data_IF_660713728247
#
_entry.id   IF_660713728247
#
_cell.length_a   1.000
_cell.length_b   1.000
_cell.length_c   1.000
_cell.angle_alpha   90.00
_cell.angle_beta   90.00
_cell.angle_gamma   90.00
#
_symmetry.space_group_name_H-M   'P 1'
#
loop_
_entity.id
_entity.type
_entity.pdbx_description
1 polymer ?
#
# COMPACT_ATOMS: atom_id res chain seq x y z
N UNK A 1 -5.49 27.66 -20.83
CA UNK A 1 -5.22 26.55 -19.93
C UNK A 1 -6.89 26.36 -19.07
N UNK A 2 -6.83 25.35 -19.39
CA UNK A 2 -8.19 24.43 -18.39
C UNK A 2 -7.46 24.17 -17.67
N UNK A 3 -7.87 24.85 -16.33
CA UNK A 3 -7.16 24.56 -14.24
C UNK A 3 -8.18 23.05 -14.48
N UNK A 4 -7.09 22.40 -14.13
CA UNK A 4 -7.58 20.86 -13.64
C UNK A 4 -7.70 20.94 -12.61
N UNK A 5 -8.89 21.16 -11.68
CA UNK A 5 -9.17 22.04 -10.12
C UNK A 5 -8.83 20.33 -9.72
N UNK A 6 -8.01 20.28 -8.55
CA UNK A 6 -7.86 18.91 -8.07
C UNK A 6 -9.42 18.68 -7.15
N UNK A 7 -10.17 17.77 -7.78
CA UNK A 7 -11.59 17.64 -6.77
C UNK A 7 -11.34 16.71 -5.74
N UNK A 8 -11.54 17.12 -4.62
CA UNK A 8 -11.55 16.14 -3.74
C UNK A 8 -12.66 15.16 -3.15
N UNK A 9 -13.56 15.49 -4.34
CA UNK A 9 -14.87 14.85 -4.52
C UNK A 9 -14.68 13.72 -5.27
N UNK A 10 -13.87 13.51 -5.91
CA UNK A 10 -12.97 12.55 -6.56
C UNK A 10 -12.31 11.82 -6.22
N UNK A 11 -11.55 12.44 -5.36
CA UNK A 11 -10.33 11.49 -4.23
C UNK A 11 -11.15 10.95 -2.82
N UNK A 12 -12.19 11.47 -2.62
CA UNK A 12 -12.97 10.57 -1.71
C UNK A 12 -13.85 9.31 -1.77
N UNK A 13 -14.34 9.83 -3.13
CA UNK A 13 -14.99 8.43 -4.07
C UNK A 13 -13.84 7.31 -4.40
N UNK A 14 -13.13 7.46 -4.55
CA UNK A 14 -11.63 6.79 -4.88
C UNK A 14 -11.21 5.73 -3.85
N UNK A 15 -11.08 6.59 -2.70
CA UNK A 15 -10.21 6.05 -1.38
C UNK A 15 -11.45 4.89 -0.90
N UNK A 16 -12.87 5.49 -1.10
CA UNK A 16 -14.25 4.61 -0.58
C UNK A 16 -14.54 2.71 -1.39
N UNK A 17 -14.21 3.72 -3.10
CA UNK A 17 -14.08 2.06 -3.76
C UNK A 17 -12.85 0.86 -3.57
N UNK A 18 -11.61 1.93 -3.06
CA UNK A 18 -10.09 1.01 -2.69
C UNK A 18 -10.40 0.35 -1.60
N UNK A 19 -11.66 1.32 -0.68
CA UNK A 19 -11.58 0.29 0.90
C UNK A 19 -12.87 -1.20 0.45
N UNK A 20 -13.68 -0.86 -0.62
CA UNK A 20 -14.53 -1.76 -1.07
C UNK A 20 -13.52 -3.02 -1.59
N UNK A 21 -12.39 -2.53 -2.50
CA UNK A 21 -11.90 -3.22 -3.37
C UNK A 21 -11.32 -4.22 -2.29
N UNK A 22 -10.65 -3.43 -0.80
CA UNK A 22 -9.71 -4.04 0.17
C UNK A 22 -10.90 -5.13 1.27
N UNK A 23 -12.21 -4.91 0.92
CA UNK A 23 -13.15 -5.94 1.78
C UNK A 23 -13.56 -6.85 0.98
N UNK A 24 -13.48 -6.71 -0.21
CA UNK A 24 -13.84 -7.58 -1.11
C UNK A 24 -12.50 -8.58 -1.54
N UNK A 25 -11.57 -8.56 -1.79
CA UNK A 25 -10.34 -9.17 -1.95
C UNK A 25 -9.66 -9.80 -0.83
N UNK A 26 -10.15 -9.38 0.99
CA UNK A 26 -9.45 -9.69 2.37
C UNK A 26 -8.32 -9.56 2.24
N UNK A 27 -7.84 -8.21 1.41
CA UNK A 27 -6.36 -7.76 1.45
C UNK A 27 -5.89 -7.93 3.14
N UNK A 28 -7.03 -7.57 4.08
CA UNK A 28 -5.92 -7.24 5.39
C UNK A 28 -5.75 -8.90 5.59
N UNK A 29 -6.25 -9.60 5.38
CA UNK A 29 -5.55 -11.34 5.44
C UNK A 29 -4.65 -11.85 5.08
N UNK A 30 -4.52 -11.33 3.79
CA UNK A 30 -3.60 -11.47 2.41
C UNK A 30 -2.33 -10.86 3.31
N UNK A 31 -2.49 -9.76 3.55
CA UNK A 31 -1.39 -8.59 4.23
C UNK A 31 -0.89 -9.49 5.41
N UNK A 32 -1.97 -10.16 6.16
CA UNK A 32 -1.57 -10.76 7.90
C UNK A 32 -0.81 -12.05 7.20
N UNK A 33 -1.37 -12.84 6.30
CA UNK A 33 -0.40 -13.96 6.35
C UNK A 33 1.61 -13.91 5.62
N UNK A 34 1.44 -13.02 4.85
CA UNK A 34 2.11 -12.27 4.24
C UNK A 34 3.25 -11.66 5.74
N UNK A 35 3.27 -12.18 6.78
CA UNK A 35 3.79 -11.64 8.04
C UNK A 35 3.99 -10.23 7.55
N UNK A 36 3.07 -9.28 6.75
CA UNK A 36 3.05 -7.75 7.34
C UNK A 36 2.27 -7.20 8.21
N UNK A 37 2.28 -8.02 9.11
CA UNK A 37 1.76 -7.51 10.66
C UNK A 37 2.94 -6.80 11.56
N UNK A 38 2.99 -5.94 11.95
CA UNK A 38 3.82 -5.03 12.69
C UNK A 38 3.00 -5.74 14.29
N UNK A 39 3.95 -5.71 14.78
CA UNK A 39 3.80 -6.20 16.27
C UNK A 39 3.50 -4.80 16.94
N UNK A 40 3.64 -3.27 16.58
CA UNK A 40 3.15 -2.10 17.28
C UNK A 40 3.28 -1.23 16.50
N UNK A 41 2.51 0.50 16.14
CA UNK A 41 2.12 1.24 15.86
C UNK A 41 1.25 1.20 14.21
N UNK A 42 1.35 1.73 13.06
CA UNK A 42 0.43 2.18 12.14
C UNK A 42 0.26 0.55 11.37
N UNK A 43 -1.64 0.46 11.19
CA UNK A 43 -1.39 -0.56 10.87
C UNK A 43 -0.92 -0.44 9.17
N UNK A 44 -0.34 -1.84 8.60
CA UNK A 44 0.22 -2.11 7.14
C UNK A 44 -1.27 -2.00 5.90
N UNK A 45 -2.16 -2.30 7.08
CA UNK A 45 -3.61 -2.10 5.90
C UNK A 45 -3.18 -0.53 4.96
N UNK A 46 -3.29 0.38 6.19
CA UNK A 46 -3.98 2.17 6.12
C UNK A 46 -2.68 2.26 4.80
N UNK A 47 -1.41 1.99 5.28
CA UNK A 47 -0.18 2.13 4.51
C UNK A 47 -0.30 1.62 2.79
N UNK A 48 -1.24 0.52 2.86
CA UNK A 48 -1.19 -0.37 1.77
C UNK A 48 -2.19 0.47 1.33
N UNK A 49 -3.51 0.86 1.76
CA UNK A 49 -4.63 1.36 1.44
C UNK A 49 -4.43 2.79 0.47
N UNK A 50 -3.06 3.48 1.25
CA UNK A 50 -2.50 4.82 0.64
C UNK A 50 -1.57 4.73 -0.04
N UNK A 51 -1.03 3.14 -0.70
CA UNK A 51 -0.27 3.17 -1.57
C UNK A 51 -1.17 2.85 -3.26
N UNK A 52 -2.00 2.36 -2.91
CA UNK A 52 -3.34 2.01 -4.15
C UNK A 52 -4.05 3.42 -4.09
N UNK A 53 -4.35 4.05 -3.57
CA UNK A 53 -4.91 4.94 -3.88
C UNK A 53 -4.02 5.92 -4.40
N UNK A 54 -2.90 6.64 -4.24
CA UNK A 54 -1.94 7.40 -4.78
C UNK A 54 -1.69 6.80 -5.94
N UNK A 55 -2.01 5.78 -6.47
CA UNK A 55 -1.38 5.04 -7.95
C UNK A 55 -2.65 5.83 -8.47
N UNK A 56 -3.91 5.12 -8.02
CA UNK A 56 -5.08 5.64 -8.79
C UNK A 56 -5.35 7.11 -9.09
N UNK A 57 -5.18 7.71 -8.35
CA UNK A 57 -5.22 9.10 -8.54
C UNK A 57 -4.26 10.20 -9.30
N UNK A 58 -2.95 8.82 -9.84
CA UNK A 58 -2.08 9.42 -10.56
C UNK A 58 -1.07 10.43 -9.57
N UNK A 59 -1.15 10.26 -7.99
CA UNK A 59 -0.59 11.24 -7.56
C UNK A 59 0.83 10.71 -7.23
N UNK A 60 1.83 11.45 -6.38
CA UNK A 60 3.19 11.01 -5.62
C UNK A 60 2.76 11.15 -4.13
N UNK A 61 3.35 10.68 -3.51
CA UNK A 61 3.35 10.31 -1.42
C UNK A 61 3.70 11.96 -1.35
N UNK A 62 4.84 12.65 -2.29
CA UNK A 62 5.42 13.79 -1.94
C UNK A 62 4.16 14.43 -1.94
N UNK A 63 3.39 14.89 -3.42
CA UNK A 63 2.03 15.43 -3.58
C UNK A 63 1.21 15.40 -2.60
N UNK A 64 0.86 14.21 -2.11
CA UNK A 64 0.06 14.01 -0.71
C UNK A 64 0.27 14.44 0.40
N UNK A 65 1.61 15.13 0.50
CA UNK A 65 1.86 15.07 2.32
C UNK A 65 2.17 16.67 1.88
N UNK A 66 1.71 16.92 0.85
CA UNK A 66 2.66 18.34 0.64
C UNK A 66 1.34 19.20 0.32
N UNK A 67 0.17 18.28 0.18
CA UNK A 67 -1.10 19.27 0.10
C UNK A 67 -2.14 18.93 1.37
N UNK A 68 -1.60 17.97 1.89
CA UNK A 68 -2.41 17.68 3.67
C UNK A 68 -1.35 16.92 4.27
N UNK A 69 -0.45 17.71 4.75
CA UNK A 69 0.45 17.20 5.78
C UNK A 69 -0.05 16.11 6.85
N UNK A 70 -1.45 17.04 7.54
CA UNK A 70 -1.30 16.55 8.91
C UNK A 70 -2.67 15.80 8.75
N UNK A 71 -3.08 15.10 7.59
CA UNK A 71 -4.41 14.25 7.06
C UNK A 71 -3.44 12.65 7.14
N UNK A 72 -2.47 12.22 7.35
CA UNK A 72 -1.89 10.93 6.95
C UNK A 72 -1.27 10.85 8.91
N UNK A 73 -1.96 9.85 8.95
CA UNK A 73 -1.55 8.97 10.19
C UNK A 73 -0.16 8.70 10.31
N UNK A 74 0.91 8.61 9.58
CA UNK A 74 2.36 8.95 9.25
C UNK A 74 3.09 9.49 8.18
N UNK A 75 4.47 9.30 8.70
CA UNK A 75 5.53 10.02 7.93
C UNK A 75 5.55 9.08 7.09
N UNK A 76 6.83 9.94 6.00
CA UNK A 76 7.50 9.32 4.48
C UNK A 76 8.06 8.24 4.90
N UNK A 77 8.93 7.75 6.14
CA UNK A 77 9.44 7.06 6.41
C UNK A 77 8.84 5.86 6.81
N UNK A 78 7.73 6.20 7.10
CA UNK A 78 6.72 4.80 7.62
C UNK A 78 6.14 4.26 6.20
N UNK A 79 6.25 5.16 5.42
CA UNK A 79 5.69 4.46 4.20
C UNK A 79 6.66 3.46 3.09
N UNK A 80 8.34 4.32 3.39
CA UNK A 80 9.01 3.39 2.29
C UNK A 80 9.80 2.25 3.44
N UNK A 81 9.85 3.01 4.09
CA UNK A 81 10.05 1.21 5.27
C UNK A 81 9.04 0.04 4.97
N UNK A 82 7.89 0.67 4.82
CA UNK A 82 6.45 -0.88 4.93
C UNK A 82 6.94 -1.40 3.33
N UNK A 83 6.93 -0.37 2.44
CA UNK A 83 7.74 -0.85 0.68
C UNK A 83 8.61 -1.38 0.47
N UNK A 84 10.01 -1.08 0.96
CA UNK A 84 10.40 -2.01 1.00
C UNK A 84 11.11 -3.06 1.95
N UNK A 85 10.23 -3.16 3.18
CA UNK A 85 9.97 -4.70 3.81
C UNK A 85 9.20 -5.44 2.92
N UNK A 86 8.21 -5.04 2.29
CA UNK A 86 7.35 -6.08 1.38
C UNK A 86 8.03 -6.53 0.33
N UNK A 87 8.76 -5.79 -0.28
CA UNK A 87 9.79 -6.30 -1.45
C UNK A 87 10.47 -6.67 -0.95
N UNK A 88 11.25 -7.01 0.31
CA UNK A 88 12.36 -7.91 0.87
C UNK A 88 11.58 -9.23 1.15
N UNK A 89 10.63 -9.19 1.58
CA UNK A 89 9.98 -10.21 1.78
C UNK A 89 9.12 -11.21 0.78
N UNK A 90 8.15 -10.59 0.18
CA UNK A 90 7.95 -10.98 -1.24
C UNK A 90 9.37 -11.39 -1.87
N UNK A 91 10.05 -11.32 -2.25
CA UNK A 91 11.12 -11.81 -3.11
C UNK A 91 11.84 -12.74 -2.03
N UNK A 92 11.67 -12.80 -1.01
CA UNK A 92 12.15 -14.39 -0.58
C UNK A 92 11.18 -15.32 -0.31
N UNK A 93 9.93 -14.92 -0.03
CA UNK A 93 8.96 -16.05 -0.44
C UNK A 93 9.24 -16.59 -1.77
N UNK A 94 9.37 -15.87 -2.98
CA UNK A 94 9.92 -16.12 -4.62
C UNK A 94 10.57 -17.56 -4.20
N UNK A 95 11.67 -16.90 -4.20
CA UNK A 95 13.24 -17.35 -4.05
C UNK A 95 12.98 -18.75 -3.18
N UNK A 96 12.02 -18.78 -1.67
CA UNK A 96 12.03 -19.96 -1.22
C UNK A 96 10.83 -20.79 -2.32
N UNK A 97 10.10 -20.63 -2.70
CA UNK A 97 9.10 -21.43 -3.56
C UNK A 97 9.92 -22.00 -4.72
N UNK A 98 11.19 -21.07 -5.41
CA UNK A 98 11.79 -21.56 -6.43
C UNK A 98 13.17 -22.32 -5.88
N UNK A 99 13.58 -22.83 -4.91
CA UNK A 99 14.50 -23.70 -4.41
C UNK A 99 13.63 -24.86 -4.29
N UNK A 100 12.61 -24.97 -4.02
CA UNK A 100 12.12 -26.27 -3.88
C UNK A 100 11.01 -27.26 -5.02
N UNK A 101 11.81 -26.83 -6.04
CA UNK A 101 11.99 -28.37 -6.98
C UNK A 101 13.24 -29.02 -6.68
N UNK A 102 13.01 -30.47 -6.09
CA UNK A 102 14.09 -31.48 -6.28
C UNK A 102 14.78 -31.87 -7.19
N UNK A 103 16.05 -32.00 -8.23
CA UNK A 103 16.81 -32.66 -9.10
C UNK A 103 15.58 -34.38 -9.35
N UNK A 104 15.59 -33.94 -10.00
CA UNK A 104 15.19 -35.34 -10.68
C UNK A 104 16.67 -35.42 -11.48
N UNK A 105 17.37 -36.45 -11.29
CA UNK A 105 18.44 -37.21 -12.13
C UNK A 105 19.06 -38.72 -10.89
#
# INVERSE_FOLDING_TARGET
MKSITQDNHQTKCLSAKSMRFFQQYRIAKILHTANANKIMGIPAMQIFLLAVSIVFQHKSLYMQMNLYPDTLPFGKDTFYRFMNSCHTNAQVHYTAEFQYHPTLY
#
